data_IF_641887679985
#
_entry.id   IF_641887679985
#
_cell.length_a   1.000
_cell.length_b   1.000
_cell.length_c   1.000
_cell.angle_alpha   90.00
_cell.angle_beta   90.00
_cell.angle_gamma   90.00
#
_symmetry.space_group_name_H-M   'P 1'
#
loop_
_entity.id
_entity.type
_entity.pdbx_description
1 polymer ?
#
# COMPACT_ATOMS: atom_id res chain seq x y z
N UNK A 1 -14.43 3.44 5.19
CA UNK A 1 -13.57 4.70 4.52
C UNK A 1 -12.46 5.38 5.83
N UNK A 2 -12.07 5.73 4.55
CA UNK A 2 -10.15 6.63 5.56
C UNK A 2 -10.89 8.09 4.69
N UNK A 3 -10.68 9.09 5.90
CA UNK A 3 -10.94 10.38 5.79
C UNK A 3 -9.83 11.27 6.79
N UNK A 4 -9.28 12.15 5.61
CA UNK A 4 -8.39 13.21 6.10
C UNK A 4 -9.11 14.39 6.26
N UNK A 5 -8.52 14.92 7.27
CA UNK A 5 -9.32 16.33 7.55
C UNK A 5 -8.33 17.37 8.37
N UNK A 6 -7.86 18.38 7.35
CA UNK A 6 -6.91 19.50 7.38
C UNK A 6 -5.43 19.17 7.90
N UNK A 7 -4.77 18.07 7.28
CA UNK A 7 -3.90 17.16 7.29
C UNK A 7 -2.82 17.92 6.98
N UNK A 8 -1.76 18.46 7.97
CA UNK A 8 -0.59 19.06 7.30
C UNK A 8 1.09 18.83 7.84
N UNK A 9 1.69 19.30 6.84
CA UNK A 9 3.04 18.21 7.59
C UNK A 9 4.27 19.67 7.12
N UNK A 10 5.41 19.58 8.47
CA UNK A 10 6.12 20.62 7.73
C UNK A 10 7.34 20.17 7.92
N UNK A 11 8.65 20.33 7.60
CA UNK A 11 10.07 19.73 7.32
C UNK A 11 10.58 21.00 7.71
N UNK A 12 10.78 21.66 8.54
CA UNK A 12 11.43 22.86 9.00
C UNK A 12 10.70 24.11 8.59
N UNK A 13 11.01 25.20 8.03
CA UNK A 13 10.19 26.25 7.13
C UNK A 13 9.49 26.16 6.48
N UNK A 14 9.31 24.38 5.93
CA UNK A 14 8.91 23.94 4.49
C UNK A 14 7.58 23.23 4.66
N UNK A 15 6.80 23.87 4.04
CA UNK A 15 4.98 22.79 4.14
C UNK A 15 5.49 21.64 2.93
N UNK A 16 5.12 20.40 3.49
CA UNK A 16 4.95 19.86 2.59
C UNK A 16 3.59 18.99 2.17
N UNK A 17 3.20 18.75 3.15
CA UNK A 17 1.46 18.58 2.99
C UNK A 17 0.86 20.24 3.92
N UNK A 18 -0.22 20.45 3.23
CA UNK A 18 -0.76 21.73 3.72
C UNK A 18 -2.51 21.70 3.79
N UNK A 19 -2.85 21.50 4.76
CA UNK A 19 -4.33 21.72 4.70
C UNK A 19 -5.36 21.33 4.02
N UNK A 20 -4.55 19.65 3.91
CA UNK A 20 -5.42 18.43 2.80
C UNK A 20 -6.62 17.95 3.75
N UNK A 21 -7.43 17.80 2.93
CA UNK A 21 -8.70 17.11 2.85
C UNK A 21 -9.43 16.69 1.99
N UNK A 22 -8.97 15.32 2.42
CA UNK A 22 -9.45 14.17 1.21
C UNK A 22 -10.65 13.37 1.93
N UNK A 23 -11.72 12.51 1.32
CA UNK A 23 -12.17 11.28 1.37
C UNK A 23 -11.87 10.13 0.56
N UNK A 24 -11.50 9.04 1.56
CA UNK A 24 -11.20 7.92 0.14
C UNK A 24 -12.52 6.94 0.84
N UNK A 25 -13.00 6.50 -0.43
CA UNK A 25 -14.49 6.07 -0.58
C UNK A 25 -13.79 4.48 -0.35
N UNK A 26 -14.93 3.47 0.25
CA UNK A 26 -14.37 1.98 0.97
C UNK A 26 -14.65 1.31 -0.94
N UNK A 27 -13.91 0.39 -1.18
CA UNK A 27 -13.97 -0.46 -2.47
C UNK A 27 -13.83 -0.21 -3.53
N UNK A 28 -12.88 0.90 -3.71
CA UNK A 28 -12.41 1.92 -4.78
C UNK A 28 -10.86 1.78 -5.05
N UNK A 29 -9.88 1.98 -6.06
CA UNK A 29 -8.95 2.06 -6.64
C UNK A 29 -9.24 4.01 -6.27
N UNK A 30 -8.02 4.51 -5.50
CA UNK A 30 -7.89 6.41 -5.39
C UNK A 30 -6.73 6.21 -5.65
N UNK A 31 -6.41 6.88 -6.81
CA UNK A 31 -5.09 7.07 -7.28
C UNK A 31 -4.59 8.79 -6.46
N UNK A 32 -3.73 8.94 -6.41
CA UNK A 32 -2.82 10.49 -6.07
C UNK A 32 -1.70 9.97 -7.45
N UNK A 33 -2.11 11.41 -8.01
CA UNK A 33 -0.88 11.96 -9.05
C UNK A 33 -0.34 13.51 -8.84
N UNK A 34 0.46 13.49 -9.46
CA UNK A 34 1.46 14.57 -8.99
C UNK A 34 3.01 14.78 -9.22
N UNK A 35 3.80 15.74 -9.39
CA UNK A 35 5.02 16.17 -9.23
C UNK A 35 5.82 15.92 -8.29
N UNK A 36 6.99 15.13 -8.44
CA UNK A 36 8.08 14.63 -7.71
C UNK A 36 8.12 16.37 -6.55
N UNK A 37 7.66 15.99 -5.26
CA UNK A 37 8.02 16.40 -4.22
C UNK A 37 5.98 17.16 -3.99
N UNK A 38 5.46 16.50 -4.96
CA UNK A 38 4.27 17.13 -4.30
C UNK A 38 3.37 16.72 -2.81
N UNK A 39 3.96 15.84 -2.33
CA UNK A 39 4.10 15.45 -1.03
C UNK A 39 3.11 13.99 -0.76
N UNK A 40 2.56 13.44 -2.15
CA UNK A 40 1.81 12.48 -2.25
C UNK A 40 2.60 11.31 -1.56
N UNK A 41 3.76 11.06 -1.20
CA UNK A 41 3.93 9.45 -0.31
C UNK A 41 3.90 10.78 1.02
N UNK A 42 4.32 11.80 1.63
CA UNK A 42 4.45 12.36 2.78
C UNK A 42 2.86 11.63 3.43
N UNK A 43 1.63 12.12 2.52
CA UNK A 43 0.52 12.52 2.88
C UNK A 43 -0.17 10.52 2.98
N UNK A 44 0.34 9.73 1.93
CA UNK A 44 0.49 8.28 2.51
C UNK A 44 1.27 7.99 3.55
N UNK A 45 1.99 8.34 3.97
CA UNK A 45 3.26 7.70 5.21
C UNK A 45 2.51 8.26 6.71
N UNK A 46 1.37 9.35 6.28
CA UNK A 46 0.97 9.87 7.56
C UNK A 46 -0.74 9.54 7.53
N UNK A 47 -1.11 8.78 6.44
CA UNK A 47 -2.26 7.84 6.51
C UNK A 47 -2.07 6.72 7.01
N UNK A 48 -1.20 6.20 6.76
CA UNK A 48 -0.29 4.68 7.54
C UNK A 48 0.53 5.09 8.88
N UNK A 49 0.52 5.68 9.22
CA UNK A 49 1.15 6.18 10.74
C UNK A 49 2.12 5.74 10.79
N UNK A 50 3.31 5.91 9.56
CA UNK A 50 4.65 5.62 9.29
C UNK A 50 4.55 7.30 9.70
N UNK A 51 4.24 8.09 9.56
CA UNK A 51 4.69 9.53 9.86
C UNK A 51 3.48 10.38 10.46
N UNK A 52 4.17 11.21 11.92
CA UNK A 52 3.24 12.16 12.62
C UNK A 52 2.97 13.10 11.61
N UNK A 53 1.50 13.79 11.58
CA UNK A 53 1.36 14.94 11.30
C UNK A 53 1.11 16.02 12.19
N UNK A 54 1.78 16.94 12.16
CA UNK A 54 1.60 18.63 12.74
C UNK A 54 0.18 19.28 13.21
N UNK A 55 -0.88 18.69 12.60
CA UNK A 55 -1.93 19.18 12.12
C UNK A 55 -3.28 18.30 11.40
N UNK A 56 -4.32 18.76 11.81
CA UNK A 56 -5.22 17.47 11.40
C UNK A 56 -5.08 16.62 12.04
N UNK A 57 -5.98 15.17 11.37
CA UNK A 57 -6.63 14.18 11.90
C UNK A 57 -6.89 13.22 10.66
N UNK A 58 -6.69 12.02 10.69
CA UNK A 58 -6.59 10.95 9.81
C UNK A 58 -7.82 10.24 10.20
N UNK A 59 -8.81 9.73 9.95
CA UNK A 59 -9.84 8.36 10.48
C UNK A 59 -10.52 7.82 9.81
N UNK A 60 -10.27 6.53 10.58
CA UNK A 60 -10.63 4.93 9.58
C UNK A 60 -11.69 4.86 10.53
N UNK A 61 -12.94 4.39 9.38
CA UNK A 61 -14.29 3.91 9.83
C UNK A 61 -14.79 5.24 11.39
N UNK A 62 -14.38 6.06 11.18
CA UNK A 62 -14.70 7.14 12.36
C UNK A 62 -13.75 6.80 13.43
N UNK A 63 -12.91 5.70 13.71
CA UNK A 63 -11.99 6.07 14.47
C UNK A 63 -10.73 6.89 14.60
N UNK A 64 -10.23 7.99 15.24
CA UNK A 64 -9.09 8.27 14.65
C UNK A 64 -7.59 7.43 14.87
N UNK A 65 -6.96 7.69 14.05
CA UNK A 65 -5.75 6.73 13.93
C UNK A 65 -4.60 6.52 14.90
N UNK A 66 -4.44 7.63 15.29
CA UNK A 66 -3.69 8.05 16.17
C UNK A 66 -4.34 7.43 17.79
N UNK A 67 -5.38 6.94 18.15
CA UNK A 67 -5.59 6.54 19.02
C UNK A 67 -6.31 4.88 18.79
N UNK A 68 -6.07 4.78 17.72
CA UNK A 68 -6.37 2.86 17.39
C UNK A 68 -5.02 2.38 18.31
N UNK A 69 -4.97 0.95 18.94
CA UNK A 69 -3.92 -0.06 19.18
C UNK A 69 -3.21 -0.48 18.11
N UNK A 70 -2.07 -0.28 17.90
CA UNK A 70 -0.90 -0.70 16.45
C UNK A 70 -1.24 -2.39 16.24
N UNK A 71 -1.90 -2.78 17.12
CA UNK A 71 -2.38 -4.39 16.51
C UNK A 71 -3.29 -4.01 15.57
N UNK A 72 -4.25 -3.49 16.20
CA UNK A 72 -5.70 -3.18 15.45
C UNK A 72 -5.59 -2.51 14.11
N UNK A 73 -5.21 -1.35 14.21
CA UNK A 73 -4.35 -0.83 12.66
C UNK A 73 -4.04 -1.72 12.02
N UNK A 74 -2.71 -2.69 12.36
CA UNK A 74 -2.05 -3.27 11.52
C UNK A 74 -3.12 -4.61 11.11
N UNK A 75 -3.99 -4.85 11.34
CA UNK A 75 -5.09 -5.57 10.71
C UNK A 75 -6.36 -5.00 10.01
N UNK A 76 -6.16 -3.58 9.95
CA UNK A 76 -7.16 -2.73 8.96
C UNK A 76 -6.41 -2.41 7.90
N UNK A 77 -5.38 -1.86 8.01
CA UNK A 77 -4.43 -1.22 6.78
C UNK A 77 -2.97 -2.22 6.59
N UNK A 78 -2.69 -2.08 5.25
CA UNK A 78 -0.95 -2.46 4.75
C UNK A 78 -0.63 -1.88 4.02
N UNK A 79 0.72 -1.44 4.05
CA UNK A 79 1.36 -0.44 3.36
C UNK A 79 2.44 -1.07 2.42
N UNK A 80 2.81 -0.53 1.55
CA UNK A 80 3.70 -1.24 0.57
C UNK A 80 4.78 0.40 0.12
N UNK A 81 5.35 0.72 0.87
CA UNK A 81 6.57 1.59 0.63
C UNK A 81 7.65 2.17 -0.61
N UNK A 82 7.66 2.72 -1.27
CA UNK A 82 8.66 2.85 -2.59
C UNK A 82 9.96 2.23 -2.54
N UNK A 83 10.39 2.13 -1.15
CA UNK A 83 11.09 1.36 -1.37
C UNK A 83 11.87 0.51 0.04
N UNK A 84 11.92 -0.66 -0.44
CA UNK A 84 11.57 -2.18 0.60
C UNK A 84 13.45 -2.98 0.08
N UNK A 85 14.36 -2.59 1.27
CA UNK A 85 15.64 -2.69 1.61
C UNK A 85 15.48 -4.01 2.38
N UNK A 86 15.73 -5.57 2.28
CA UNK A 86 15.68 -6.08 3.22
C UNK A 86 17.47 -6.65 3.01
N UNK A 87 18.25 -6.58 3.90
CA UNK A 87 19.10 -7.02 4.28
C UNK A 87 19.32 -8.31 4.54
N UNK A 88 18.53 -9.26 4.84
CA UNK A 88 17.80 -11.03 5.06
C UNK A 88 17.84 -11.31 3.97
N UNK A 89 18.55 -12.30 3.56
CA UNK A 89 17.93 -13.55 2.51
C UNK A 89 16.98 -14.33 3.16
N UNK A 90 15.88 -14.00 1.96
CA UNK A 90 14.55 -14.77 2.51
C UNK A 90 14.41 -15.03 1.05
N UNK A 91 13.52 -16.12 1.27
CA UNK A 91 12.81 -17.00 0.47
C UNK A 91 11.41 -16.03 -0.03
N UNK A 92 11.11 -15.93 -1.21
CA UNK A 92 9.60 -15.25 -1.57
C UNK A 92 7.98 -16.01 -0.32
N UNK A 93 8.35 -16.66 0.09
CA UNK A 93 7.65 -17.65 0.87
C UNK A 93 7.04 -17.40 2.22
N UNK A 94 8.61 -17.03 2.58
CA UNK A 94 8.91 -16.71 4.07
C UNK A 94 8.76 -15.09 3.66
N UNK A 95 9.02 -14.39 2.98
CA UNK A 95 8.42 -12.81 3.15
C UNK A 95 7.51 -12.78 2.75
N UNK A 96 6.80 -13.57 1.81
CA UNK A 96 4.65 -13.29 2.09
C UNK A 96 4.03 -13.83 3.17
N UNK A 97 5.00 -14.47 4.51
CA UNK A 97 4.30 -14.95 5.26
C UNK A 97 4.29 -13.87 6.68
N UNK A 98 5.69 -12.78 6.22
CA UNK A 98 5.51 -11.56 7.35
C UNK A 98 4.40 -10.50 7.01
N UNK A 99 3.21 -10.76 6.08
CA UNK A 99 2.27 -10.25 5.72
C UNK A 99 1.67 -10.95 7.27
N UNK A 100 1.58 -12.09 7.24
CA UNK A 100 0.39 -12.64 8.65
C UNK A 100 0.88 -12.37 9.91
N UNK A 101 2.34 -11.84 10.40
CA UNK A 101 2.70 -11.25 11.51
C UNK A 101 1.52 -10.24 12.43
N UNK A 102 0.65 -9.65 12.14
CA UNK A 102 -0.33 -8.38 12.94
C UNK A 102 -1.06 -9.83 13.75
N UNK A 103 -1.24 -11.11 12.80
CA UNK A 103 -2.10 -12.15 13.41
C UNK A 103 -1.25 -13.62 14.05
N UNK A 104 -0.18 -13.79 13.58
CA UNK A 104 0.08 -14.98 13.79
C UNK A 104 1.33 -14.58 15.50
N UNK A 105 2.04 -13.34 15.32
CA UNK A 105 3.12 -13.03 15.63
C UNK A 105 4.55 -13.97 15.35
N UNK A 106 4.71 -14.29 14.65
CA UNK A 106 5.53 -15.44 14.03
C UNK A 106 5.47 -16.60 14.47
N UNK A 107 4.04 -17.04 14.84
CA UNK A 107 3.56 -18.77 14.63
C UNK A 107 2.77 -18.34 13.38
N UNK A 108 2.74 -18.97 12.73
CA UNK A 108 1.60 -19.28 11.87
C UNK A 108 0.90 -20.90 11.63
N UNK A 109 -0.25 -20.54 11.74
CA UNK A 109 -1.42 -21.49 11.83
C UNK A 109 -1.53 -21.78 10.50
N UNK A 110 -2.60 -22.75 10.50
CA UNK A 110 -3.13 -23.47 9.24
C UNK A 110 -4.00 -22.47 8.20
N UNK A 111 -4.47 -21.86 8.75
CA UNK A 111 -5.34 -20.55 8.40
C UNK A 111 -4.05 -19.80 7.95
N UNK A 112 -3.21 -19.28 8.66
CA UNK A 112 -1.97 -18.53 7.93
C UNK A 112 -1.47 -18.89 7.22
N UNK A 113 -1.02 -19.98 6.67
CA UNK A 113 -0.68 -20.84 5.57
C UNK A 113 -1.49 -20.76 4.45
N UNK A 114 -2.77 -21.33 4.52
CA UNK A 114 -3.53 -21.09 3.59
C UNK A 114 -3.67 -19.95 2.85
N UNK A 115 -3.96 -18.61 3.46
CA UNK A 115 -3.44 -16.81 3.31
C UNK A 115 -2.42 -16.82 2.37
N UNK A 116 -1.30 -17.51 3.17
CA UNK A 116 0.25 -17.01 2.43
C UNK A 116 0.17 -17.71 0.98
N UNK A 117 -0.07 -18.91 0.32
CA UNK A 117 -0.54 -19.99 -0.75
C UNK A 117 -1.44 -19.00 -1.64
N UNK A 118 -2.31 -18.39 -0.94
CA UNK A 118 -3.76 -17.97 -2.29
C UNK A 118 -2.93 -16.52 -2.52
N UNK A 119 -2.15 -15.90 -1.53
CA UNK A 119 -1.48 -14.73 -1.81
C UNK A 119 -0.17 -14.90 -3.00
N UNK A 120 0.32 -16.17 -2.65
CA UNK A 120 1.29 -16.55 -3.85
C UNK A 120 0.78 -17.21 -5.39
N UNK A 121 -0.46 -17.90 -5.26
CA UNK A 121 -0.80 -17.97 -6.46
C UNK A 121 -1.56 -16.90 -6.93
N UNK A 122 -2.33 -15.70 -6.24
CA UNK A 122 -2.77 -14.53 -6.73
C UNK A 122 -1.92 -13.41 -7.62
N UNK A 123 -0.73 -13.69 -6.83
CA UNK A 123 0.36 -12.62 -7.33
C UNK A 123 0.95 -13.75 -8.82
N UNK A 124 0.92 -14.73 -9.43
CA UNK A 124 1.38 -16.07 -9.80
C UNK A 124 2.81 -16.40 -9.31
N UNK A 125 3.26 -16.37 -8.07
CA UNK A 125 4.36 -17.05 -7.56
C UNK A 125 4.47 -18.14 -7.00
N UNK A 126 3.52 -18.98 -7.20
CA UNK A 126 3.51 -20.55 -6.93
C UNK A 126 4.87 -21.26 -6.98
N UNK A 127 5.31 -21.53 -8.22
CA UNK A 127 6.24 -21.89 -9.07
C UNK A 127 7.55 -21.82 -8.60
N UNK A 128 7.66 -20.33 -7.99
CA UNK A 128 9.28 -20.02 -7.26
C UNK A 128 8.95 -19.78 -6.20
N UNK A 129 8.20 -20.03 -5.40
CA UNK A 129 7.80 -19.23 -4.15
C UNK A 129 9.10 -19.89 -2.95
N UNK A 130 9.95 -20.43 -3.43
CA UNK A 130 11.18 -21.00 -2.89
C UNK A 130 12.21 -20.40 -3.22
N UNK A 131 12.65 -19.51 -4.17
CA UNK A 131 13.42 -18.68 -4.87
C UNK A 131 13.48 -17.75 -3.75
N UNK A 132 15.00 -17.09 -3.69
CA UNK A 132 15.79 -16.07 -2.85
C UNK A 132 15.45 -15.01 -3.36
N UNK A 133 14.82 -13.44 -2.70
CA UNK A 133 14.34 -12.46 -3.21
C UNK A 133 15.93 -11.47 -4.22
N UNK A 134 17.12 -12.08 -3.34
CA UNK A 134 18.43 -11.80 -4.34
C UNK A 134 18.48 -12.06 -5.62
N UNK A 135 17.85 -12.99 -6.16
CA UNK A 135 17.79 -13.96 -7.37
C UNK A 135 16.58 -13.52 -8.45
N UNK A 136 15.57 -12.66 -7.77
CA UNK A 136 14.84 -11.92 -8.71
C UNK A 136 14.62 -11.09 -9.53
N UNK A 137 14.56 -10.96 -10.64
CA UNK A 137 14.11 -9.89 -11.38
C UNK A 137 13.13 -8.59 -10.81
N UNK A 138 13.52 -7.48 -11.05
CA UNK A 138 12.55 -6.53 -10.36
C UNK A 138 11.18 -6.19 -10.30
N UNK A 139 10.71 -6.82 -11.45
CA UNK A 139 9.39 -7.40 -11.39
C UNK A 139 8.87 -8.38 -10.56
N UNK A 140 9.15 -9.38 -10.42
CA UNK A 140 9.01 -10.60 -9.98
C UNK A 140 9.14 -10.40 -7.87
N UNK A 141 10.02 -9.31 -8.05
CA UNK A 141 10.71 -9.12 -6.29
C UNK A 141 9.17 -8.00 -6.05
N UNK A 142 9.21 -7.18 -7.16
CA UNK A 142 7.98 -6.09 -6.78
C UNK A 142 6.63 -7.00 -6.52
N UNK A 143 6.32 -7.82 -7.28
CA UNK A 143 5.05 -9.76 -6.87
C UNK A 143 5.06 -9.66 -5.25
N UNK A 144 6.54 -10.13 -5.07
CA UNK A 144 6.54 -10.85 -3.81
C UNK A 144 5.81 -9.63 -2.82
N UNK A 145 6.47 -8.47 -3.24
CA UNK A 145 6.34 -7.34 -2.08
C UNK A 145 4.82 -7.09 -1.61
N UNK A 146 4.29 -7.53 -3.15
CA UNK A 146 2.44 -7.22 -3.04
C UNK A 146 1.81 -7.80 -2.70
N UNK A 147 2.48 -9.59 -2.53
CA UNK A 147 1.98 -10.39 -2.43
C UNK A 147 2.00 -10.25 -0.29
N UNK A 148 3.28 -10.27 -0.08
CA UNK A 148 3.12 -9.88 1.60
C UNK A 148 2.16 -9.07 1.62
N UNK A 149 1.53 -7.98 1.13
CA UNK A 149 0.79 -6.89 1.55
C UNK A 149 -0.55 -7.78 1.56
N UNK A 150 -0.98 -8.20 0.46
CA UNK A 150 -1.63 -9.54 0.65
C UNK A 150 -2.39 -9.96 1.48
N UNK A 151 -1.40 -10.99 1.60
CA UNK A 151 -1.48 -11.97 3.02
C UNK A 151 -1.32 -10.80 4.30
N UNK A 152 -1.64 -9.65 4.63
CA UNK A 152 -1.84 -9.00 5.81
C UNK A 152 -3.21 -9.21 5.55
N UNK A 153 -4.22 -9.42 4.68
CA UNK A 153 -5.57 -9.47 4.50
C UNK A 153 -5.99 -8.40 5.02
N UNK A 154 -5.74 -7.40 4.81
CA UNK A 154 -6.49 -6.13 5.29
C UNK A 154 -7.50 -5.40 4.58
N UNK A 155 -8.47 -4.68 5.12
CA UNK A 155 -9.46 -3.68 4.12
C UNK A 155 -8.81 -2.83 2.94
N UNK A 156 -8.11 -1.98 3.95
CA UNK A 156 -7.11 -0.73 3.37
C UNK A 156 -5.75 -1.39 2.58
N UNK A 157 -5.50 -1.14 1.67
CA UNK A 157 -4.07 -1.31 1.21
C UNK A 157 -3.46 -0.06 0.40
N UNK A 158 -2.99 0.44 0.81
CA UNK A 158 -2.03 1.69 0.54
C UNK A 158 -0.68 1.40 -0.22
N UNK A 159 -0.54 1.55 -1.60
CA UNK A 159 0.94 1.39 -2.27
C UNK A 159 1.80 2.69 -2.43
N UNK A 160 2.71 3.02 -2.20
CA UNK A 160 3.60 3.95 -2.44
C UNK A 160 4.25 3.83 -4.02
N UNK A 161 4.06 4.13 -5.10
CA UNK A 161 4.65 4.28 -6.27
C UNK A 161 5.35 2.71 -6.68
N UNK A 162 4.02 1.72 -6.71
CA UNK A 162 4.55 -0.07 -6.44
C UNK A 162 4.48 -0.46 -8.31
N UNK A 163 4.20 0.79 -9.22
CA UNK A 163 4.90 0.54 -10.69
C UNK A 163 5.99 0.98 -10.88
N UNK A 164 7.16 1.41 -10.08
CA UNK A 164 8.17 2.12 -10.42
C UNK A 164 9.31 1.26 -10.65
N UNK A 165 10.33 1.48 -11.74
CA UNK A 165 11.38 0.40 -12.27
C UNK A 165 10.88 -0.94 -13.36
N UNK A 166 9.56 -0.84 -13.56
CA UNK A 166 8.21 -1.71 -13.93
C UNK A 166 8.35 -1.77 -15.44
N UNK A 167 8.20 -2.80 -16.32
CA UNK A 167 7.91 -2.10 -17.74
C UNK A 167 6.59 -1.93 -17.53
N UNK A 168 6.42 -1.95 -19.09
CA UNK A 168 4.87 -1.44 -19.50
C UNK A 168 4.12 -2.85 -19.02
N UNK A 169 4.32 -3.92 -19.55
CA UNK A 169 4.00 -5.49 -19.57
C UNK A 169 3.72 -6.05 -17.68
N UNK A 170 4.81 -5.60 -16.82
CA UNK A 170 4.29 -6.01 -15.49
C UNK A 170 3.63 -4.75 -14.70
N UNK A 171 3.53 -3.83 -15.23
CA UNK A 171 3.09 -2.73 -14.70
C UNK A 171 1.25 -2.71 -14.67
N UNK A 172 0.99 -3.44 -16.18
CA UNK A 172 -0.60 -3.84 -16.12
C UNK A 172 -0.62 -4.74 -15.68
N UNK A 173 -0.16 -5.67 -15.43
CA UNK A 173 -0.44 -7.02 -14.81
C UNK A 173 -0.63 -6.77 -13.06
N UNK A 174 -0.10 -5.61 -12.55
CA UNK A 174 0.03 -5.48 -11.15
C UNK A 174 -1.37 -4.47 -11.04
N UNK A 175 -1.66 -3.34 -12.08
CA UNK A 175 -2.87 -2.87 -12.25
C UNK A 175 -3.90 -3.82 -12.11
N UNK A 176 -3.58 -4.74 -12.65
CA UNK A 176 -5.01 -5.73 -12.88
C UNK A 176 -5.45 -6.64 -11.90
N UNK A 177 -4.28 -7.11 -11.27
CA UNK A 177 -4.44 -8.03 -10.08
C UNK A 177 -5.14 -6.46 -8.78
N UNK A 178 -4.40 -5.50 -8.70
CA UNK A 178 -5.30 -4.67 -7.74
C UNK A 178 -6.92 -4.19 -8.15
N UNK A 179 -7.32 -3.94 -9.28
CA UNK A 179 -8.54 -3.96 -9.23
C UNK A 179 -9.39 -5.56 -9.65
N UNK A 180 -8.88 -6.53 -9.16
CA UNK A 180 -9.37 -7.71 -9.01
C UNK A 180 -9.60 -7.46 -7.56
N UNK A 181 -8.36 -7.25 -6.65
CA UNK A 181 -8.47 -6.92 -5.64
C UNK A 181 -9.77 -6.30 -4.92
N UNK A 182 -9.77 -5.15 -5.50
CA UNK A 182 -11.12 -4.50 -5.05
C UNK A 182 -12.56 -4.98 -5.48
N UNK A 183 -12.62 -5.48 -7.23
CA UNK A 183 -13.81 -6.26 -7.64
C UNK A 183 -14.30 -7.33 -6.62
N UNK A 184 -13.41 -7.99 -6.78
CA UNK A 184 -13.53 -9.76 -6.11
C UNK A 184 -13.43 -9.83 -4.61
N UNK A 185 -12.85 -9.05 -4.13
CA UNK A 185 -12.68 -8.87 -2.95
C UNK A 185 -12.81 -8.24 -1.46
N UNK A 186 -13.40 -6.75 -2.35
CA UNK A 186 -14.04 -5.68 -1.71
C UNK A 186 -12.81 -5.05 -1.25
N UNK A 187 -11.86 -5.04 -1.20
CA UNK A 187 -11.01 -4.22 -0.61
C UNK A 187 -10.92 -2.57 -1.56
N UNK A 188 -9.95 -1.67 -0.10
CA UNK A 188 -10.00 -0.43 -0.97
C UNK A 188 -8.40 -0.41 -0.99
N UNK A 189 -7.78 0.49 -2.20
CA UNK A 189 -6.80 0.63 -2.77
C UNK A 189 -6.41 2.12 -3.02
N UNK A 190 -5.32 2.45 -2.14
CA UNK A 190 -4.97 3.89 -2.34
C UNK A 190 -3.33 3.75 -2.96
N UNK A 191 -3.50 4.02 -4.23
CA UNK A 191 -1.83 4.12 -4.72
C UNK A 191 -1.30 5.04 -5.05
N UNK A 192 -0.48 5.76 -5.11
CA UNK A 192 0.40 6.95 -5.60
C UNK A 192 1.08 6.39 -7.54
N UNK A 193 1.14 7.11 -7.83
CA UNK A 193 1.02 6.81 -9.76
C UNK A 193 1.89 8.11 -9.68
N UNK A 194 2.65 7.82 -10.81
CA UNK A 194 3.49 9.20 -11.97
C UNK A 194 2.91 9.25 -13.09
N UNK A 195 2.14 8.16 -13.73
CA UNK A 195 1.69 8.04 -14.63
C UNK A 195 0.22 8.50 -14.80
N UNK A 196 -0.49 9.33 -15.77
CA UNK A 196 -1.69 9.73 -15.39
C UNK A 196 -2.50 8.48 -15.87
N UNK A 197 -1.85 7.61 -17.18
CA UNK A 197 -2.93 6.99 -17.98
C UNK A 197 -3.29 5.83 -16.90
N UNK A 198 -2.58 5.27 -16.60
CA UNK A 198 -2.43 3.88 -15.48
C UNK A 198 -3.96 4.54 -14.51
N UNK A 199 -3.51 5.88 -13.74
CA UNK A 199 -4.53 6.80 -13.12
C UNK A 199 -5.68 6.58 -13.65
N UNK A 200 -6.02 7.20 -14.75
CA UNK A 200 -7.28 7.08 -15.85
C UNK A 200 -7.71 5.76 -15.92
N UNK A 201 -7.23 4.72 -16.60
CA UNK A 201 -7.68 3.52 -16.37
C UNK A 201 -8.56 2.54 -15.83
N UNK A 202 -7.69 2.37 -14.64
CA UNK A 202 -7.60 2.05 -13.56
C UNK A 202 -8.32 2.42 -11.80
N UNK A 203 -8.21 3.56 -12.07
CA UNK A 203 -8.68 4.40 -10.68
C UNK A 203 -10.35 4.93 -10.79
N UNK A 204 -10.88 4.73 -10.08
CA UNK A 204 -12.13 4.93 -9.41
C UNK A 204 -11.79 6.50 -9.26
N UNK A 205 -11.32 7.46 -8.43
CA UNK A 205 -11.13 8.26 -8.13
C UNK A 205 -9.21 8.70 -8.25
N UNK A 206 -9.84 10.02 -8.66
CA UNK A 206 -7.85 10.38 -8.83
C UNK A 206 -8.02 11.72 -8.20
N UNK A 207 -6.89 11.95 -7.24
CA UNK A 207 -7.03 13.05 -6.13
C UNK A 207 -5.37 13.81 -6.61
N UNK A 208 -5.65 14.79 -7.57
CA UNK A 208 -4.37 15.51 -8.00
C UNK A 208 -3.90 16.48 -6.94
N UNK A 209 -2.30 16.56 -6.83
CA UNK A 209 -1.49 16.97 -5.72
C UNK A 209 -0.81 18.01 -6.16
N UNK A 210 -0.83 18.76 -5.71
CA UNK A 210 0.90 19.90 -5.92
C UNK A 210 0.99 21.24 -4.91
N UNK A 211 2.05 21.33 -5.21
CA UNK A 211 2.62 21.83 -3.77
C UNK A 211 2.05 21.75 -2.36
N UNK A 212 2.17 20.35 -1.97
CA UNK A 212 1.37 19.71 -0.39
C UNK A 212 -0.04 19.98 -0.44
N UNK A 213 -0.95 20.95 -1.82
CA UNK A 213 -2.32 20.38 -1.63
C UNK A 213 -2.72 19.63 -2.38
N UNK A 214 -4.21 19.56 -2.69
CA UNK A 214 -5.31 18.97 -3.30
C UNK A 214 -5.99 19.67 -4.12
#
# INVERSE_FOLDING_TARGET
>A
MIQVRALSKLYGKKSVVEDVTVDIQPRKITSFIGPNGAGKSTLLSMVSRLLDSDTGEVLIDKSDVKKMKSSEFAKKVSILKQSNYMNVRLTIRELVSFGRFPYSKGRLTEEDERIVDQSLEYMHLTDMQNSFLDELSGGQRQRAFIAMVIAQDTEYILLDEPLNNLDMKHSVQIMKILRRLVDELGKTVVIVLHDINFASVYSDRIVAMKDGRV
#
